data_IF_837942088074
#
_entry.id   IF_837942088074
#
_cell.length_a   1.000
_cell.length_b   1.000
_cell.length_c   1.000
_cell.angle_alpha   90.00
_cell.angle_beta   90.00
_cell.angle_gamma   90.00
#
_symmetry.space_group_name_H-M   'P 1'
#
loop_
_entity.id
_entity.type
_entity.pdbx_description
1 polymer ?
#
# COMPACT_ATOMS: atom_id res chain seq x y z
N UNK A 1 50.22 -1.99 7.92
CA UNK A 1 49.30 -0.86 8.01
C UNK A 1 48.18 -1.45 8.15
N UNK A 2 47.78 -1.69 9.01
CA UNK A 2 45.71 -2.89 9.64
C UNK A 2 44.91 -1.58 8.92
N UNK A 3 44.37 -2.09 8.08
CA UNK A 3 43.34 -0.97 7.85
C UNK A 3 41.73 -1.89 8.74
N UNK A 4 41.52 -0.73 9.67
CA UNK A 4 40.43 -0.79 10.56
C UNK A 4 39.02 -1.21 9.97
N UNK A 5 38.41 -2.21 9.32
CA UNK A 5 37.13 -3.07 9.18
C UNK A 5 36.22 -1.82 10.06
N UNK A 6 35.42 -0.60 9.82
CA UNK A 6 34.55 -0.37 10.55
C UNK A 6 33.60 -0.60 10.59
N UNK A 7 32.81 -2.05 10.81
CA UNK A 7 31.89 -2.12 11.08
C UNK A 7 31.19 -1.06 11.14
N UNK A 8 30.06 -0.41 10.13
CA UNK A 8 28.92 0.15 9.65
C UNK A 8 27.98 -1.15 10.31
N UNK A 9 27.50 -0.71 12.15
CA UNK A 9 26.46 -1.67 12.61
C UNK A 9 25.00 -1.08 11.81
N UNK A 10 24.53 -1.70 10.72
CA UNK A 10 23.40 -1.57 10.44
C UNK A 10 22.34 -1.64 11.33
N UNK A 11 21.72 -0.29 11.60
CA UNK A 11 20.73 -0.18 12.54
C UNK A 11 19.50 -1.36 12.07
N UNK A 12 19.21 -2.16 13.02
CA UNK A 12 18.35 -2.91 12.66
C UNK A 12 16.92 -2.88 12.50
N UNK A 13 16.48 -2.47 11.06
CA UNK A 13 15.38 -1.54 10.62
C UNK A 13 14.35 -2.32 11.43
N UNK A 14 13.31 -1.67 12.32
CA UNK A 14 12.01 -2.21 12.46
C UNK A 14 11.15 -2.94 12.17
N UNK A 15 10.05 -3.81 12.42
CA UNK A 15 9.31 -4.50 11.39
C UNK A 15 8.37 -3.54 10.71
N UNK A 16 8.12 -2.56 11.56
CA UNK A 16 7.49 -1.37 10.95
C UNK A 16 8.24 -0.69 9.55
N UNK A 17 9.44 -0.46 9.84
CA UNK A 17 9.83 -0.17 8.63
C UNK A 17 10.74 -0.87 7.32
N UNK A 18 11.21 -1.82 7.77
CA UNK A 18 11.09 -2.66 6.74
C UNK A 18 9.89 -3.03 6.09
N UNK A 19 9.02 -3.01 6.63
CA UNK A 19 7.26 -3.11 6.09
C UNK A 19 7.33 -2.30 5.43
N UNK A 20 7.18 -0.50 5.52
CA UNK A 20 7.29 0.29 4.78
C UNK A 20 7.96 0.53 3.70
N UNK A 21 8.96 0.21 3.66
CA UNK A 21 10.33 0.14 2.71
C UNK A 21 9.78 -0.42 1.64
N UNK A 22 9.08 -1.85 1.75
CA UNK A 22 8.42 -2.97 1.31
C UNK A 22 7.15 -2.41 0.45
N UNK A 23 6.43 -1.40 1.08
CA UNK A 23 5.37 -0.48 0.34
C UNK A 23 5.78 0.40 -0.21
N UNK A 24 7.15 0.86 -0.22
CA UNK A 24 7.80 1.92 -1.20
C UNK A 24 8.02 0.99 -2.30
N UNK A 25 9.06 0.34 -2.40
CA UNK A 25 9.11 -0.09 -3.68
C UNK A 25 8.31 -0.84 -4.53
N UNK A 26 6.82 -1.28 -3.55
CA UNK A 26 5.62 -1.81 -4.15
C UNK A 26 4.98 -0.67 -5.41
N UNK A 27 5.36 0.65 -4.49
CA UNK A 27 4.82 1.90 -5.19
C UNK A 27 5.77 2.51 -6.16
N UNK A 28 7.20 2.31 -5.97
CA UNK A 28 8.20 2.41 -7.39
C UNK A 28 7.53 1.51 -8.58
N UNK A 29 7.76 0.56 -8.77
CA UNK A 29 7.09 -0.26 -9.23
C UNK A 29 5.91 -0.39 -9.91
N UNK A 30 4.24 0.16 -8.91
CA UNK A 30 3.08 0.57 -9.51
C UNK A 30 3.12 1.87 -10.09
N UNK A 31 4.24 2.74 -9.99
CA UNK A 31 3.89 3.74 -10.43
C UNK A 31 4.55 3.98 -11.88
N UNK A 32 5.45 3.10 -11.64
CA UNK A 32 6.32 3.19 -12.99
C UNK A 32 5.97 2.55 -14.08
N UNK A 33 5.28 1.32 -14.22
CA UNK A 33 3.62 0.33 -14.68
C UNK A 33 2.69 1.62 -15.35
N UNK A 34 1.90 2.27 -14.22
CA UNK A 34 0.74 2.93 -14.58
C UNK A 34 1.62 4.04 -15.38
N UNK A 35 2.83 4.48 -15.25
CA UNK A 35 3.60 5.41 -16.34
C UNK A 35 4.02 4.88 -17.73
N UNK A 36 4.02 3.37 -17.76
CA UNK A 36 4.36 2.92 -19.12
C UNK A 36 2.85 2.64 -19.94
N UNK A 37 1.26 2.33 -18.85
CA UNK A 37 0.14 2.11 -19.63
C UNK A 37 -0.72 3.74 -19.59
N UNK A 38 -0.83 4.91 -18.58
CA UNK A 38 -1.86 5.62 -18.96
C UNK A 38 -0.88 7.14 -19.36
N UNK A 39 -1.57 8.07 -20.11
CA UNK A 39 -1.41 9.54 -20.38
C UNK A 39 -1.32 10.21 -19.14
N UNK A 40 -2.10 9.83 -17.87
CA UNK A 40 -2.33 10.90 -17.05
C UNK A 40 -1.12 11.53 -16.63
N UNK A 41 -1.15 12.79 -15.53
CA UNK A 41 -0.23 13.46 -14.98
C UNK A 41 0.89 12.91 -14.15
N UNK A 42 1.98 13.15 -13.98
CA UNK A 42 2.79 11.69 -12.99
C UNK A 42 2.32 12.35 -11.28
N UNK A 43 1.54 13.44 -11.19
CA UNK A 43 1.21 13.68 -10.15
C UNK A 43 0.23 13.11 -9.25
N UNK A 44 -1.21 12.55 -10.34
CA UNK A 44 -2.13 12.06 -10.35
C UNK A 44 -1.81 10.53 -10.38
N UNK A 45 -1.15 10.12 -11.41
CA UNK A 45 -0.68 8.52 -11.06
C UNK A 45 -0.05 8.32 -9.84
N UNK A 46 0.96 9.27 -9.30
CA UNK A 46 1.53 8.84 -8.13
C UNK A 46 0.53 9.50 -7.00
N UNK A 47 -0.61 9.98 -6.76
CA UNK A 47 -1.63 10.01 -5.61
C UNK A 47 -2.57 8.60 -6.00
N UNK A 48 -2.72 8.17 -6.89
CA UNK A 48 -3.73 6.89 -7.65
C UNK A 48 -2.82 5.65 -7.39
N UNK A 49 -1.67 5.99 -7.20
CA UNK A 49 -0.84 4.80 -6.91
C UNK A 49 -0.50 4.23 -5.57
N UNK A 50 -0.81 5.67 -4.14
CA UNK A 50 -0.25 5.43 -2.77
C UNK A 50 -2.09 5.14 -2.31
N UNK A 51 -2.75 5.71 -3.26
CA UNK A 51 -4.13 5.48 -2.50
C UNK A 51 -4.48 3.54 -2.96
N UNK A 52 -3.80 3.06 -4.30
CA UNK A 52 -4.24 1.52 -4.52
C UNK A 52 -3.47 1.15 -3.18
N UNK A 53 -2.23 1.11 -3.27
CA UNK A 53 -1.48 0.31 -2.17
C UNK A 53 -2.50 0.40 -0.93
N UNK A 54 -2.82 1.63 -0.48
CA UNK A 54 -3.95 1.55 0.90
C UNK A 54 -4.91 0.92 0.91
N UNK A 55 -5.82 0.94 -0.17
CA UNK A 55 -7.11 0.31 -0.36
C UNK A 55 -6.39 -1.27 -0.46
N UNK A 56 -5.74 -1.77 -0.76
CA UNK A 56 -5.57 -3.04 -0.75
C UNK A 56 -4.80 -3.50 0.55
N UNK A 57 -4.17 -2.76 0.99
CA UNK A 57 -3.64 -2.80 2.57
C UNK A 57 -4.90 -2.79 3.60
N UNK A 58 -6.30 -1.89 3.64
CA UNK A 58 -7.22 -1.62 3.92
C UNK A 58 -7.96 -3.17 4.20
N UNK A 59 -8.23 -3.56 2.69
CA UNK A 59 -8.63 -4.87 2.49
C UNK A 59 -8.28 -6.26 3.35
N UNK A 60 -6.69 -6.09 2.95
CA UNK A 60 -6.13 -6.74 3.93
C UNK A 60 -5.97 -7.32 5.36
N UNK A 61 -6.26 -5.95 6.14
CA UNK A 61 -6.54 -5.79 7.57
C UNK A 61 -7.67 -5.68 8.09
N UNK A 62 -8.80 -5.35 7.26
CA UNK A 62 -10.47 -5.27 7.56
C UNK A 62 -10.92 -6.66 7.34
N UNK A 63 -10.77 -7.44 5.94
CA UNK A 63 -11.57 -8.55 5.67
C UNK A 63 -10.79 -9.67 6.80
N UNK A 64 -9.41 -9.75 7.16
CA UNK A 64 -8.88 -10.72 8.41
C UNK A 64 -9.12 -10.55 9.66
N UNK A 65 -10.30 -9.04 10.14
CA UNK A 65 -10.60 -8.67 11.71
C UNK A 65 -11.75 -8.33 11.61
N UNK A 66 -12.74 -8.58 10.41
CA UNK A 66 -13.96 -8.28 10.80
C UNK A 66 -15.01 -9.55 10.91
N UNK A 67 -15.56 -10.15 11.69
CA UNK A 67 -16.36 -11.19 11.97
C UNK A 67 -17.41 -11.19 11.10
N UNK A 68 -17.59 -12.50 10.64
CA UNK A 68 -18.72 -12.75 9.10
C UNK A 68 -19.97 -12.00 8.90
N UNK A 69 -20.10 -11.29 10.03
CA UNK A 69 -21.85 -11.03 9.97
C UNK A 69 -22.40 -9.41 9.16
N UNK A 70 -22.10 -9.40 8.21
CA UNK A 70 -22.39 -7.86 7.64
C UNK A 70 -22.23 -8.66 5.84
N UNK A 71 -23.23 -8.12 5.06
CA UNK A 71 -22.53 -7.97 3.35
C UNK A 71 -21.27 -7.12 3.29
N UNK A 72 -20.90 -6.30 3.95
CA UNK A 72 -19.94 -5.11 3.50
C UNK A 72 -18.30 -6.21 3.63
N UNK A 73 -18.66 -7.08 4.55
CA UNK A 73 -17.82 -8.27 5.14
C UNK A 73 -17.42 -9.09 4.04
N UNK A 74 -18.81 -10.22 3.48
CA UNK A 74 -18.19 -10.95 2.12
C UNK A 74 -18.06 -9.69 1.39
N UNK A 75 -18.23 -9.00 0.70
CA UNK A 75 -17.19 -8.14 -0.98
C UNK A 75 -16.22 -8.15 0.01
N UNK A 76 -15.74 -7.62 1.16
CA UNK A 76 -14.26 -7.79 1.67
C UNK A 76 -13.48 -8.71 1.60
N UNK A 77 -14.22 -10.01 1.92
CA UNK A 77 -13.55 -11.38 1.29
C UNK A 77 -13.70 -11.79 0.17
N UNK A 78 -14.56 -11.37 -0.08
CA UNK A 78 -14.30 -11.81 -2.26
C UNK A 78 -13.21 -10.99 -2.72
N UNK A 79 -12.68 -9.54 -2.73
CA UNK A 79 -11.44 -8.80 -2.50
C UNK A 79 -10.15 -9.30 -2.03
N UNK A 80 -10.70 -9.81 -1.08
CA UNK A 80 -9.12 -10.79 -0.24
C UNK A 80 -9.14 -11.73 -1.43
N UNK A 81 -9.95 -12.62 -1.38
CA UNK A 81 -10.15 -13.99 -2.32
C UNK A 81 -9.52 -13.50 -3.71
N UNK A 82 -10.21 -12.36 -4.58
CA UNK A 82 -8.98 -11.82 -5.50
C UNK A 82 -7.84 -11.67 -5.32
N UNK A 83 -6.93 -10.63 -4.07
CA UNK A 83 -5.77 -10.69 -3.56
C UNK A 83 -4.77 -12.33 -3.75
N UNK A 84 -5.53 -13.08 -3.28
CA UNK A 84 -5.10 -14.09 -2.67
C UNK A 84 -4.18 -15.35 -3.79
N UNK A 85 -5.95 -15.64 -4.58
CA UNK A 85 -5.62 -15.74 -6.19
C UNK A 85 -5.15 -15.53 -7.21
N UNK A 86 -4.73 -14.16 -7.40
CA UNK A 86 -3.58 -13.42 -8.02
C UNK A 86 -2.14 -14.14 -7.78
N UNK A 87 -1.93 -14.14 -6.27
CA UNK A 87 -0.82 -15.09 -5.59
C UNK A 87 -0.58 -16.29 -6.78
N UNK A 88 -1.41 -16.63 -6.81
CA UNK A 88 -1.28 -18.17 -6.93
C UNK A 88 -1.01 -18.79 -8.35
N UNK A 89 -2.37 -17.97 -9.21
CA UNK A 89 -2.90 -18.16 -10.09
C UNK A 89 -2.94 -16.71 -11.07
N UNK A 90 -2.56 -15.82 -11.30
CA UNK A 90 -2.49 -14.52 -12.24
C UNK A 90 -4.04 -14.61 -13.10
N UNK A 91 -4.66 -13.66 -12.52
CA UNK A 91 -6.06 -13.57 -14.08
C UNK A 91 -6.62 -12.03 -13.94
N UNK A 92 -6.86 -11.11 -15.03
CA UNK A 92 -7.67 -10.23 -15.12
C UNK A 92 -8.67 -10.45 -14.16
N UNK A 93 -9.47 -11.70 -14.76
CA UNK A 93 -10.38 -11.94 -13.65
C UNK A 93 -10.78 -11.42 -11.89
N UNK A 94 -9.13 -11.64 -11.58
CA UNK A 94 -9.35 -11.29 -10.03
C UNK A 94 -8.78 -10.04 -9.90
N UNK A 95 -8.25 -9.07 -10.96
CA UNK A 95 -8.20 -7.63 -10.74
C UNK A 95 -9.75 -6.93 -10.99
N UNK A 96 -10.58 -7.42 -12.22
CA UNK A 96 -11.92 -7.20 -12.23
C UNK A 96 -12.97 -7.63 -10.66
N UNK A 97 -12.40 -8.38 -10.20
CA UNK A 97 -13.25 -9.07 -8.80
C UNK A 97 -12.74 -8.09 -7.77
N UNK A 98 -12.16 -7.98 -7.75
CA UNK A 98 -11.38 -6.97 -6.52
C UNK A 98 -11.67 -5.38 -7.12
N UNK A 99 -11.97 -4.66 -8.26
CA UNK A 99 -12.38 -3.71 -8.08
C UNK A 99 -14.11 -3.18 -8.04
N UNK A 100 -14.54 -4.79 -8.49
CA UNK A 100 -15.94 -4.54 -8.14
C UNK A 100 -16.62 -5.08 -7.04
N UNK A 101 -15.47 -5.68 -6.14
CA UNK A 101 -15.75 -5.89 -4.77
C UNK A 101 -15.84 -4.13 -3.92
N UNK A 102 -14.56 -3.57 -4.13
CA UNK A 102 -14.81 -2.48 -3.61
C UNK A 102 -15.52 -1.67 -3.98
N UNK A 103 -16.01 -1.40 -4.98
CA UNK A 103 -17.10 -0.69 -5.39
C UNK A 103 -18.31 -0.55 -4.63
N UNK A 104 -18.63 -1.91 -4.54
CA UNK A 104 -19.63 -2.51 -3.77
C UNK A 104 -19.81 -2.32 -2.65
N UNK A 105 -18.49 -2.48 -1.82
CA UNK A 105 -18.66 -2.01 -0.23
C UNK A 105 -18.29 -0.10 -0.44
N UNK A 106 -17.88 0.62 -1.11
CA UNK A 106 -18.08 1.99 -0.64
C UNK A 106 -19.29 2.16 -1.24
N UNK A 107 -20.28 1.91 -1.82
CA UNK A 107 -21.40 2.25 -2.22
C UNK A 107 -22.27 1.97 -1.19
N UNK A 108 -22.36 0.52 -0.07
CA UNK A 108 -22.50 0.03 1.08
C UNK A 108 -22.41 0.60 2.24
N UNK A 109 -21.36 1.38 2.34
CA UNK A 109 -20.60 1.36 3.45
C UNK A 109 -20.35 3.08 3.80
N UNK A 110 -20.26 4.02 2.52
CA UNK A 110 -19.49 5.12 2.16
C UNK A 110 -18.45 5.41 2.81
N UNK A 111 -17.50 4.74 2.89
CA UNK A 111 -16.23 4.73 3.26
C UNK A 111 -15.60 5.02 2.09
N UNK A 112 -15.19 6.58 2.10
CA UNK A 112 -14.16 6.80 1.22
C UNK A 112 -13.01 6.19 1.08
N UNK A 113 -12.13 5.08 1.98
CA UNK A 113 -10.96 5.18 1.56
C UNK A 113 -11.25 3.69 0.56
N UNK A 114 -12.51 3.59 0.52
CA UNK A 114 -12.76 2.32 -0.74
C UNK A 114 -13.39 3.01 -1.89
N UNK A 115 -13.39 3.97 -2.01
CA UNK A 115 -13.84 4.43 -3.22
C UNK A 115 -12.67 4.23 -4.32
N UNK A 116 -13.76 3.83 -6.02
CA UNK A 116 -12.61 3.76 -6.72
C UNK A 116 -11.87 4.79 -7.80
N UNK A 117 -10.38 3.99 -8.10
CA UNK A 117 -9.46 5.33 -8.42
C UNK A 117 -10.14 6.11 -10.09
N UNK A 118 -9.50 7.37 -9.66
CA UNK A 118 -9.85 8.28 -11.04
C UNK A 118 -9.48 7.75 -12.55
N UNK A 119 -8.39 7.09 -11.82
CA UNK A 119 -7.35 6.54 -12.99
C UNK A 119 -7.63 5.05 -12.67
N UNK A 120 -8.16 4.20 -14.17
CA UNK A 120 -7.61 2.53 -14.14
C UNK A 120 -6.46 2.87 -13.99
N UNK A 121 -5.60 1.97 -13.55
CA UNK A 121 -4.65 1.21 -13.34
C UNK A 121 -3.68 0.24 -13.79
N UNK A 122 -4.97 -0.77 -14.30
CA UNK A 122 -5.22 -2.00 -15.21
C UNK A 122 -4.68 -3.12 -14.44
N UNK A 123 -4.59 -4.45 -15.18
CA UNK A 123 -4.36 -5.27 -14.35
C UNK A 123 -2.94 -6.10 -13.61
N UNK A 124 -2.46 -5.28 -14.58
CA UNK A 124 -0.62 -5.39 -14.40
C UNK A 124 -0.26 -4.76 -13.01
N UNK A 125 -0.91 -3.10 -12.72
CA UNK A 125 -0.60 -2.53 -11.55
C UNK A 125 -0.77 -3.50 -10.51
N UNK A 126 -2.45 -4.17 -10.48
CA UNK A 126 -3.11 -5.41 -9.26
C UNK A 126 -1.90 -6.03 -9.14
N UNK A 127 -1.33 -6.88 -10.10
CA UNK A 127 -0.56 -7.98 -9.67
C UNK A 127 0.82 -7.44 -9.05
N UNK A 128 1.45 -6.22 -9.82
CA UNK A 128 2.54 -5.89 -9.19
C UNK A 128 2.29 -5.37 -7.77
N UNK A 129 1.34 -4.43 -7.18
CA UNK A 129 0.80 -4.57 -5.94
C UNK A 129 0.72 -6.02 -5.01
N UNK A 130 -0.25 -6.73 -5.21
CA UNK A 130 -0.04 -7.90 -5.00
C UNK A 130 1.20 -8.43 -4.49
N UNK A 131 2.22 -8.53 -5.58
CA UNK A 131 3.33 -9.42 -5.50
C UNK A 131 4.13 -8.53 -4.54
N UNK A 132 4.41 -7.44 -4.58
CA UNK A 132 5.35 -6.23 -3.64
C UNK A 132 4.60 -6.83 -1.85
N UNK A 133 3.10 -6.69 -1.64
CA UNK A 133 2.74 -6.67 -0.60
C UNK A 133 2.47 -8.14 0.12
N UNK A 134 2.48 -9.01 -0.85
CA UNK A 134 2.54 -10.53 0.41
C UNK A 134 3.46 -11.23 -0.17
N UNK A 135 4.54 -11.15 -1.36
CA UNK A 135 5.47 -12.48 -1.66
C UNK A 135 6.91 -12.10 -1.14
N UNK A 136 7.52 -12.70 0.11
CA UNK A 136 8.84 -12.42 0.97
C UNK A 136 9.62 -12.26 0.00
N UNK A 137 10.09 -10.95 0.14
CA UNK A 137 11.28 -10.56 -0.51
C UNK A 137 12.80 -11.63 -0.07
N UNK A 138 13.17 -12.11 -1.08
CA UNK A 138 14.44 -13.03 -1.05
C UNK A 138 15.76 -12.46 0.30
N UNK A 139 15.56 -11.28 0.39
CA UNK A 139 16.37 -10.78 1.67
C UNK A 139 15.86 -9.83 2.13
N UNK A 140 14.26 -10.03 2.86
CA UNK A 140 13.87 -9.14 3.83
C UNK A 140 13.51 -10.13 4.83
N UNK A 141 14.14 -10.09 6.05
CA UNK A 141 13.87 -9.87 7.67
C UNK A 141 12.49 -10.60 8.18
N UNK A 142 11.45 -10.23 7.05
CA UNK A 142 10.16 -10.45 7.51
C UNK A 142 9.50 -11.59 6.82
N UNK A 143 9.55 -12.95 7.50
CA UNK A 143 9.06 -14.17 7.02
C UNK A 143 7.69 -13.83 6.47
N UNK A 144 6.79 -13.90 7.17
CA UNK A 144 5.26 -13.11 6.99
C UNK A 144 4.71 -12.19 7.68
N UNK A 145 3.72 -11.48 7.14
CA UNK A 145 3.14 -10.61 7.66
C UNK A 145 1.04 -10.95 7.84
N UNK A 146 1.29 -10.96 9.14
CA UNK A 146 -0.28 -11.76 9.74
C UNK A 146 -0.57 -10.06 10.19
N UNK A 147 -1.81 -9.48 8.85
CA UNK A 147 -3.11 -8.72 8.85
C UNK A 147 -3.89 -8.52 10.22
N UNK A 148 -4.01 -9.50 10.57
CA UNK A 148 -4.77 -9.99 11.78
C UNK A 148 -4.20 -8.97 12.66
N UNK A 149 -3.53 -9.20 12.95
CA UNK A 149 -2.09 -8.80 14.65
C UNK A 149 -1.93 -7.03 14.14
N UNK A 150 -1.50 -6.55 13.24
CA UNK A 150 -0.64 -5.64 12.74
C UNK A 150 -2.02 -4.39 12.85
N UNK A 151 -1.11 -3.57 13.68
CA UNK A 151 -1.55 -2.17 14.36
C UNK A 151 -1.92 -1.57 12.92
N UNK A 152 -3.51 -0.51 13.62
CA UNK A 152 -3.83 0.52 12.38
C UNK A 152 -3.08 1.61 12.04
N UNK A 153 -2.26 1.64 13.38
CA UNK A 153 -1.10 2.60 12.89
C UNK A 153 -0.43 2.50 12.04
N UNK A 154 0.33 1.06 11.73
CA UNK A 154 0.75 1.03 10.78
C UNK A 154 0.49 1.55 9.40
N UNK A 155 -1.15 1.86 9.30
CA UNK A 155 -1.63 2.13 7.93
C UNK A 155 -1.32 3.70 7.12
N UNK A 156 -1.45 4.16 8.97
CA UNK A 156 -0.67 5.86 8.92
C UNK A 156 0.52 5.91 8.59
N UNK A 157 1.43 5.12 9.12
CA UNK A 157 2.82 4.92 9.33
C UNK A 157 3.30 5.05 7.78
N UNK A 158 2.88 4.07 7.00
CA UNK A 158 2.93 3.77 5.79
C UNK A 158 2.93 4.55 4.33
N UNK A 159 1.27 5.00 4.80
CA UNK A 159 0.90 6.15 3.68
C UNK A 159 1.91 7.60 4.26
N UNK A 160 2.11 7.43 5.60
CA UNK A 160 2.74 8.97 5.46
C UNK A 160 4.41 8.70 4.96
N UNK A 161 5.19 7.38 4.94
CA UNK A 161 6.29 6.76 4.65
C UNK A 161 6.15 6.96 2.62
N UNK A 162 4.89 6.74 2.40
CA UNK A 162 5.01 6.61 0.75
C UNK A 162 4.82 8.50 0.42
N UNK A 163 4.71 8.82 1.31
CA UNK A 163 4.35 10.75 0.83
C UNK A 163 5.68 11.51 1.30
N UNK A 164 6.72 10.22 1.41
CA UNK A 164 8.34 11.18 1.63
C UNK A 164 8.73 10.79 0.15
N UNK A 165 8.27 10.26 -0.99
CA UNK A 165 8.50 10.02 -2.50
C UNK A 165 7.93 11.21 -3.30
N UNK A 166 8.20 11.42 -4.43
CA UNK A 166 7.75 12.34 -5.23
C UNK A 166 8.16 11.84 -6.82
N UNK A 167 7.25 11.93 -7.76
CA UNK A 167 8.03 12.25 -9.40
C UNK A 167 8.72 13.16 -9.33
N UNK A 168 9.81 12.72 -10.31
CA UNK A 168 11.33 13.39 -10.29
C UNK A 168 10.58 14.47 -12.14
N UNK A 169 11.29 15.66 -11.63
CA UNK A 169 11.22 16.39 -12.94
C UNK A 169 10.58 16.02 -14.53
N UNK A 170 11.20 14.97 -14.62
CA UNK A 170 11.06 14.41 -16.36
C UNK A 170 9.48 13.30 -15.47
N UNK A 171 8.96 12.88 -14.39
CA UNK A 171 8.12 12.47 -13.77
C UNK A 171 8.22 10.68 -14.08
N UNK A 172 9.71 10.35 -14.30
CA UNK A 172 9.74 9.25 -14.97
C UNK A 172 9.75 7.90 -13.88
N UNK A 173 10.20 8.49 -13.05
CA UNK A 173 10.91 7.63 -11.91
C UNK A 173 10.54 8.79 -10.66
N UNK A 174 10.33 7.65 -9.41
CA UNK A 174 9.84 8.36 -7.74
C UNK A 174 11.94 8.96 -6.93
N UNK A 175 11.55 10.06 -6.56
CA UNK A 175 12.57 9.93 -5.35
C UNK A 175 12.26 10.30 -4.29
N UNK A 176 13.33 10.09 -3.25
CA UNK A 176 13.24 10.81 -1.70
C UNK A 176 12.61 12.03 -1.26
N UNK A 177 11.58 12.71 -1.23
CA UNK A 177 11.50 13.95 -0.71
C UNK A 177 11.51 14.20 0.60
N UNK A 178 12.59 14.92 1.20
CA UNK A 178 12.15 15.39 2.56
C UNK A 178 11.37 16.60 2.94
N UNK A 179 10.99 17.32 1.92
CA UNK A 179 10.68 19.04 2.29
C UNK A 179 9.34 18.64 2.07
N UNK A 180 8.63 17.49 1.53
CA UNK A 180 6.87 17.73 1.25
C UNK A 180 6.18 17.49 2.61
N UNK A 181 6.67 15.96 3.40
CA UNK A 181 5.49 15.91 4.73
C UNK A 181 6.06 17.47 5.39
N UNK A 182 6.82 17.36 5.86
CA UNK A 182 6.69 19.05 6.49
C UNK A 182 6.03 20.45 5.85
N UNK A 183 5.80 20.56 4.47
CA UNK A 183 5.18 21.39 3.69
C UNK A 183 3.51 21.46 3.95
N UNK A 184 3.10 19.87 3.67
CA UNK A 184 2.03 19.60 3.90
C UNK A 184 1.56 19.38 4.79
N UNK A 185 1.77 19.39 5.99
CA UNK A 185 1.44 19.03 7.38
C UNK A 185 1.06 17.53 7.36
N UNK A 186 1.21 16.69 7.18
CA UNK A 186 0.49 15.71 6.70
C UNK A 186 1.83 14.29 7.90
N UNK A 187 0.83 14.79 9.09
CA UNK A 187 1.23 13.79 9.98
C UNK A 187 0.11 12.96 10.58
N UNK A 188 0.49 11.16 10.79
CA UNK A 188 -0.29 10.43 11.33
C UNK A 188 -0.78 10.69 12.53
N UNK A 189 -1.85 10.65 13.31
CA UNK A 189 -2.23 11.00 14.75
C UNK A 189 -2.58 9.69 15.33
N UNK A 190 -1.71 9.29 16.32
CA UNK A 190 -1.81 8.14 17.19
C UNK A 190 -3.48 8.27 17.74
N UNK A 191 -4.16 6.86 17.75
CA UNK A 191 -5.51 6.66 18.25
C UNK A 191 -5.59 7.22 19.65
N UNK A 192 -4.69 7.24 20.47
CA UNK A 192 -4.25 7.83 21.56
C UNK A 192 -4.92 9.72 21.75
N UNK A 193 -4.45 9.58 20.74
CA UNK A 193 -4.70 11.38 20.26
C UNK A 193 -5.78 11.96 19.56
N UNK A 194 -6.02 11.03 19.01
CA UNK A 194 -7.86 10.95 18.61
C UNK A 194 -8.93 10.65 19.29
N UNK A 195 -8.60 9.74 20.43
CA UNK A 195 -9.30 9.50 21.51
C UNK A 195 -9.24 10.19 22.85
N UNK A 196 -8.15 11.28 22.63
CA UNK A 196 -8.20 12.38 23.71
C UNK A 196 -8.86 13.59 23.10
N UNK A 197 -8.83 13.30 21.83
CA UNK A 197 -9.88 14.78 21.16
C UNK A 197 -11.06 14.64 21.00
N UNK A 198 -11.96 13.55 20.22
CA UNK A 198 -12.96 13.10 20.47
C UNK A 198 -13.40 12.97 22.22
#
# INVERSE_FOLDING_TARGET
MSISLRSTKRAEKGPLDSFAGRCAAGLDALYRTARASSRAEPKILYTESIRYIIRMLAVLISAQRINENKSSTEMLHQALHAINNDLDNPSESNNQLFEDSLRAVHDTSGFGIFATNETDLGPDAFRITVQALLRPHPDALIEHIYFQTMPLSWLGSVYQHLLTFQPNETGDALEPSRSHRKNRGVFFTPQSLVSYII
#
